data_IF_743490849131
#
_entry.id   IF_743490849131
#
_cell.length_a   1.000
_cell.length_b   1.000
_cell.length_c   1.000
_cell.angle_alpha   90.00
_cell.angle_beta   90.00
_cell.angle_gamma   90.00
#
_symmetry.space_group_name_H-M   'P 1'
#
loop_
_entity.id
_entity.type
_entity.pdbx_description
1 polymer ?
#
# COMPACT_ATOMS: atom_id res chain seq x y z
N UNK A 1 18.83 6.68 -39.83
CA UNK A 1 19.23 5.90 -38.73
C UNK A 1 18.27 5.77 -38.15
N UNK A 2 17.35 4.24 -38.40
CA UNK A 2 16.50 4.31 -37.60
C UNK A 2 16.70 3.12 -36.98
N UNK A 3 16.14 3.55 -35.21
CA UNK A 3 16.45 2.35 -33.86
C UNK A 3 15.51 1.79 -34.05
N UNK A 4 15.76 0.71 -34.27
CA UNK A 4 14.28 -0.47 -34.00
C UNK A 4 14.15 -0.55 -32.53
N UNK A 5 13.01 -0.16 -31.86
CA UNK A 5 12.80 0.07 -31.08
C UNK A 5 12.49 -1.41 -29.96
N UNK A 6 13.52 -2.31 -29.51
CA UNK A 6 13.00 -3.61 -29.09
C UNK A 6 12.10 -3.53 -27.83
N UNK A 7 10.79 -3.56 -27.51
CA UNK A 7 9.80 -3.79 -26.33
C UNK A 7 10.75 -4.29 -25.20
N UNK A 8 10.86 -4.09 -24.13
CA UNK A 8 11.72 -4.32 -22.86
C UNK A 8 11.18 -5.93 -22.39
N UNK A 9 9.67 -6.43 -22.73
CA UNK A 9 8.72 -7.69 -22.62
C UNK A 9 9.71 -8.95 -23.73
N UNK A 10 10.64 -8.19 -24.89
CA UNK A 10 10.62 -9.37 -25.28
C UNK A 10 12.13 -10.27 -25.00
N UNK A 11 13.00 -8.59 -24.32
CA UNK A 11 14.05 -8.74 -23.90
C UNK A 11 14.27 -9.89 -22.84
N UNK A 12 13.00 -9.69 -21.81
CA UNK A 12 13.16 -10.41 -21.12
C UNK A 12 13.15 -12.06 -21.10
N UNK A 13 12.39 -12.43 -22.22
CA UNK A 13 11.81 -14.23 -22.39
C UNK A 13 13.25 -14.43 -23.07
N UNK A 14 14.45 -13.86 -23.80
CA UNK A 14 15.19 -14.38 -24.56
C UNK A 14 16.28 -14.67 -23.48
N UNK A 15 16.55 -13.97 -22.23
CA UNK A 15 17.67 -14.13 -21.41
C UNK A 15 17.50 -15.80 -20.40
N UNK A 16 15.94 -16.34 -20.11
CA UNK A 16 16.10 -17.22 -19.88
C UNK A 16 16.23 -18.73 -20.26
N UNK A 17 17.19 -18.69 -21.49
CA UNK A 17 16.79 -19.57 -22.77
C UNK A 17 18.56 -20.31 -22.38
N UNK A 18 19.22 -19.92 -21.75
CA UNK A 18 20.86 -20.65 -21.05
C UNK A 18 20.88 -20.75 -19.80
N UNK A 19 20.66 -21.63 -19.09
CA UNK A 19 21.44 -22.44 -17.89
C UNK A 19 21.17 -23.23 -17.55
N UNK A 20 21.34 -24.74 -17.83
CA UNK A 20 20.73 -25.89 -17.54
C UNK A 20 21.82 -26.37 -16.42
N UNK A 21 21.69 -26.63 -15.53
CA UNK A 21 22.97 -27.65 -14.47
C UNK A 21 23.53 -27.14 -13.76
N UNK A 22 23.55 -26.89 -12.52
CA UNK A 22 23.80 -28.11 -11.28
C UNK A 22 22.93 -27.92 -10.02
N UNK A 23 22.24 -29.12 -9.57
CA UNK A 23 21.41 -29.43 -8.74
C UNK A 23 22.78 -29.15 -7.18
N UNK A 24 22.99 -28.28 -6.48
CA UNK A 24 23.38 -28.97 -5.35
C UNK A 24 23.47 -27.18 -4.19
N UNK A 25 22.26 -27.92 -2.80
CA UNK A 25 22.60 -26.97 -1.48
C UNK A 25 22.17 -26.15 -1.17
N UNK A 26 20.96 -25.11 -1.44
CA UNK A 26 20.26 -24.39 -0.63
C UNK A 26 19.13 -25.59 0.16
N UNK A 27 19.19 -25.77 1.25
CA UNK A 27 18.21 -26.16 2.08
C UNK A 27 17.56 -24.57 2.51
N UNK A 28 16.75 -24.23 2.03
CA UNK A 28 16.43 -23.39 2.58
C UNK A 28 15.35 -24.02 3.36
N UNK A 29 15.08 -24.10 4.65
CA UNK A 29 13.97 -24.26 5.73
C UNK A 29 12.96 -23.06 5.77
N UNK A 30 11.59 -23.49 5.59
CA UNK A 30 10.32 -22.81 5.20
C UNK A 30 10.04 -22.02 3.94
N UNK A 31 10.02 -22.87 2.97
CA UNK A 31 8.56 -22.89 2.01
C UNK A 31 7.63 -23.56 2.98
N UNK A 32 7.25 -23.32 4.60
CA UNK A 32 5.60 -23.89 4.86
C UNK A 32 4.97 -22.67 3.86
N UNK A 33 4.05 -22.72 2.91
CA UNK A 33 3.51 -22.28 2.31
C UNK A 33 2.69 -21.52 3.63
N UNK A 34 2.70 -20.17 3.80
CA UNK A 34 1.62 -19.86 4.91
C UNK A 34 0.38 -19.53 3.74
N UNK A 35 -0.05 -20.82 3.45
CA UNK A 35 -1.57 -20.80 3.27
C UNK A 35 -1.94 -20.36 4.82
N UNK A 36 -1.90 -18.92 5.02
CA UNK A 36 -2.63 -18.32 5.64
C UNK A 36 -4.46 -19.09 4.96
N UNK A 37 -4.95 -19.66 5.99
CA UNK A 37 -6.31 -19.91 5.60
C UNK A 37 -7.26 -18.67 5.77
N UNK A 38 -7.04 -17.99 5.11
CA UNK A 38 -8.41 -17.11 4.93
C UNK A 38 -9.76 -17.96 5.96
N UNK A 39 -8.96 -17.54 7.59
CA UNK A 39 -9.99 -17.56 8.59
C UNK A 39 -10.81 -16.05 7.71
N UNK A 40 -12.16 -16.29 7.94
CA UNK A 40 -13.14 -15.06 7.45
C UNK A 40 -13.13 -13.89 8.70
N UNK A 41 -12.29 -13.15 8.27
CA UNK A 41 -11.74 -11.88 8.95
C UNK A 41 -12.72 -11.43 9.23
N UNK A 42 -13.20 -11.34 10.34
CA UNK A 42 -14.59 -10.23 10.63
C UNK A 42 -13.89 -8.81 9.69
N UNK A 43 -15.03 -8.30 9.23
CA UNK A 43 -15.28 -7.33 8.64
C UNK A 43 -14.08 -6.23 9.60
N UNK A 44 -13.20 -5.71 8.69
CA UNK A 44 -12.21 -4.67 10.09
C UNK A 44 -13.15 -3.43 10.06
N UNK A 45 -12.89 -2.86 11.42
CA UNK A 45 -13.82 -1.90 11.72
C UNK A 45 -13.34 -0.49 11.18
N UNK A 46 -14.32 -0.36 10.20
CA UNK A 46 -13.55 1.56 9.85
C UNK A 46 -13.86 2.56 10.44
N UNK A 47 -12.97 3.42 10.67
CA UNK A 47 -13.22 4.73 11.39
C UNK A 47 -13.31 5.86 10.84
N UNK A 48 -14.73 6.51 10.95
CA UNK A 48 -14.78 7.42 10.21
C UNK A 48 -14.49 8.70 10.05
N UNK A 49 -13.99 9.81 9.45
CA UNK A 49 -13.74 10.83 9.13
C UNK A 49 -14.17 11.80 10.60
N UNK A 50 -15.15 12.00 11.04
CA UNK A 50 -15.86 11.92 12.04
C UNK A 50 -15.34 11.60 13.65
N UNK A 51 -14.71 9.95 13.55
CA UNK A 51 -14.51 9.41 14.96
C UNK A 51 -12.73 9.89 15.09
N UNK A 52 -12.25 10.05 13.87
CA UNK A 52 -10.85 10.38 14.29
C UNK A 52 -10.72 11.88 14.06
N UNK A 53 -11.50 12.63 13.74
CA UNK A 53 -11.20 13.90 14.29
C UNK A 53 -10.40 14.99 12.61
N UNK A 54 -11.08 14.12 11.57
CA UNK A 54 -10.54 14.70 10.38
C UNK A 54 -11.22 16.19 10.08
N UNK A 55 -10.41 17.22 9.59
CA UNK A 55 -10.66 18.60 8.73
C UNK A 55 -11.51 18.09 7.63
N UNK A 56 -12.26 19.09 6.86
CA UNK A 56 -12.69 19.10 5.62
C UNK A 56 -11.52 18.91 4.61
N UNK A 57 -12.11 18.68 3.46
CA UNK A 57 -11.16 19.23 2.16
C UNK A 57 -10.66 20.57 1.76
N UNK A 58 -9.81 20.68 1.40
CA UNK A 58 -9.88 22.12 1.09
C UNK A 58 -10.52 22.31 -0.43
N UNK A 59 -10.63 21.41 -1.08
CA UNK A 59 -11.44 21.54 -1.97
C UNK A 59 -12.16 20.42 -2.52
N UNK A 60 -13.60 21.05 -3.42
CA UNK A 60 -14.26 18.99 -4.10
C UNK A 60 -13.71 17.90 -4.56
N UNK A 61 -14.24 16.99 -3.76
CA UNK A 61 -13.18 15.79 -4.46
C UNK A 61 -13.75 15.09 -5.18
N UNK A 62 -13.64 14.29 -6.39
CA UNK A 62 -14.42 13.80 -7.40
C UNK A 62 -13.82 12.68 -7.04
N UNK A 63 -15.79 12.01 -6.66
CA UNK A 63 -16.04 10.56 -6.69
C UNK A 63 -15.72 9.75 -8.31
N UNK A 64 -15.07 8.81 -8.20
CA UNK A 64 -15.30 7.80 -9.13
C UNK A 64 -16.71 7.19 -9.29
N UNK A 65 -17.29 6.46 -10.14
CA UNK A 65 -18.29 5.95 -10.94
C UNK A 65 -18.17 4.61 -11.45
N UNK A 66 -17.12 3.99 -10.53
CA UNK A 66 -17.07 2.50 -10.88
C UNK A 66 -16.23 2.05 -9.98
N UNK A 67 -15.76 0.46 -10.28
CA UNK A 67 -15.54 -0.37 -8.85
C UNK A 67 -14.07 -0.08 -8.98
N UNK A 68 -13.70 -0.20 -7.79
CA UNK A 68 -11.68 -0.03 -7.76
C UNK A 68 -11.16 -1.61 -8.27
N UNK A 69 -10.78 -1.83 -9.65
CA UNK A 69 -10.03 -2.72 -9.92
C UNK A 69 -8.53 -3.36 -9.30
N UNK A 70 -7.67 -2.43 -8.65
CA UNK A 70 -6.72 -2.16 -7.69
C UNK A 70 -6.49 -1.64 -6.27
N UNK A 71 -5.74 -2.09 -5.73
CA UNK A 71 -5.40 -1.69 -4.98
C UNK A 71 -3.52 -1.32 -4.32
N UNK A 72 -3.60 -0.15 -4.03
CA UNK A 72 -1.73 -0.08 -3.90
C UNK A 72 -2.02 0.05 -2.17
N UNK A 73 -0.65 -0.46 -1.92
CA UNK A 73 -0.58 -0.59 -0.63
C UNK A 73 1.20 0.55 -0.54
N UNK A 74 0.95 1.60 0.58
CA UNK A 74 1.51 2.47 0.34
C UNK A 74 1.57 2.66 2.25
N UNK A 75 2.99 3.21 3.18
CA UNK A 75 3.50 3.07 3.70
C UNK A 75 3.21 4.80 4.22
N UNK A 76 3.07 5.58 5.14
CA UNK A 76 2.74 6.26 6.07
C UNK A 76 4.69 6.72 6.09
N UNK A 77 5.17 8.32 5.80
CA UNK A 77 6.46 8.23 6.53
C UNK A 77 6.65 8.58 7.53
N UNK A 78 6.21 8.08 8.61
CA UNK A 78 5.82 8.18 10.22
C UNK A 78 7.12 7.14 10.54
N UNK A 79 7.71 7.67 12.03
CA UNK A 79 8.24 6.57 13.05
C UNK A 79 7.56 5.36 13.11
N UNK A 80 7.85 4.63 13.14
CA UNK A 80 7.28 3.16 14.31
C UNK A 80 6.91 3.05 15.50
N UNK A 81 5.98 2.91 15.82
CA UNK A 81 5.43 3.28 17.24
C UNK A 81 4.74 1.57 17.95
N UNK A 82 4.94 1.24 19.39
CA UNK A 82 4.84 0.38 19.78
C UNK A 82 3.14 0.95 20.84
N UNK A 83 2.92 1.90 20.46
CA UNK A 83 1.30 2.43 20.96
C UNK A 83 0.67 2.37 19.71
N UNK A 84 -0.58 1.25 19.88
CA UNK A 84 -1.79 0.69 19.53
C UNK A 84 -2.68 0.94 19.61
N UNK A 85 -2.93 2.25 20.70
CA UNK A 85 -4.25 2.81 21.02
C UNK A 85 -4.81 3.62 19.44
N UNK A 86 -5.98 3.58 19.99
CA UNK A 86 -6.76 4.24 18.77
C UNK A 86 -6.39 5.92 18.62
N UNK A 87 -6.38 6.03 19.64
CA UNK A 87 -5.75 7.68 19.99
C UNK A 87 -4.64 7.72 19.28
N UNK A 88 -3.86 7.37 19.57
CA UNK A 88 -2.27 7.19 18.70
C UNK A 88 -2.38 6.98 17.04
N UNK A 89 -3.59 6.09 16.60
CA UNK A 89 -3.34 6.06 15.64
C UNK A 89 -4.12 7.20 14.60
N UNK A 90 -5.24 7.96 15.27
CA UNK A 90 -6.09 8.95 14.59
C UNK A 90 -4.74 10.51 15.07
N UNK A 91 -4.31 11.12 15.80
CA UNK A 91 -3.08 11.49 16.23
C UNK A 91 -2.39 11.77 14.31
N UNK A 92 -2.02 10.16 14.30
CA UNK A 92 -1.06 10.11 12.86
C UNK A 92 -1.81 10.32 11.82
N UNK A 93 -2.95 9.94 11.67
CA UNK A 93 -3.89 10.25 10.64
C UNK A 93 -4.04 11.76 10.74
N UNK A 94 -4.36 12.63 12.07
CA UNK A 94 -4.37 13.81 11.83
C UNK A 94 -2.82 14.59 11.06
N UNK A 95 -1.93 14.02 11.48
CA UNK A 95 -0.71 14.75 11.21
C UNK A 95 -0.62 14.43 9.49
N UNK A 96 -0.41 13.52 9.42
CA UNK A 96 -0.80 13.00 7.99
C UNK A 96 -1.41 13.70 7.08
N UNK A 97 -2.79 14.22 7.30
CA UNK A 97 -3.71 14.99 7.01
C UNK A 97 -3.12 16.49 7.09
N UNK A 98 -2.65 16.84 8.21
CA UNK A 98 -2.04 18.21 7.96
C UNK A 98 -1.34 18.47 7.07
N UNK A 99 -0.20 17.59 6.76
CA UNK A 99 0.98 17.43 5.59
C UNK A 99 0.61 17.76 4.52
N UNK A 100 -0.14 16.68 4.11
CA UNK A 100 -0.69 16.93 2.71
C UNK A 100 -1.32 17.93 2.77
N UNK A 101 -2.17 18.82 3.34
CA UNK A 101 -3.14 20.10 2.71
C UNK A 101 -2.24 21.02 2.88
N UNK A 102 -1.43 20.99 4.27
CA UNK A 102 -0.65 22.37 4.63
C UNK A 102 0.32 22.51 3.46
N UNK A 103 1.15 21.24 3.40
CA UNK A 103 2.54 21.25 3.12
C UNK A 103 2.61 20.57 1.48
N UNK A 104 1.82 20.13 0.65
CA UNK A 104 1.49 19.54 -0.48
C UNK A 104 0.67 20.57 -1.44
N UNK A 105 -0.19 20.67 -0.53
CA UNK A 105 -1.39 22.10 -0.98
C UNK A 105 -2.58 20.69 -1.89
N UNK A 106 -2.39 19.47 -1.39
CA UNK A 106 -3.44 18.27 -1.82
C UNK A 106 -4.56 18.77 -0.88
N UNK A 107 -6.03 18.36 -2.07
CA UNK A 107 -7.02 19.09 -1.64
C UNK A 107 -7.61 17.81 0.16
N UNK A 108 -6.92 16.93 0.09
CA UNK A 108 -7.58 16.01 1.62
C UNK A 108 -6.17 14.82 1.08
N UNK A 109 -6.20 13.70 2.47
CA UNK A 109 -5.26 12.65 2.65
C UNK A 109 -4.79 12.53 1.21
N UNK A 110 -3.99 11.54 0.62
CA UNK A 110 -3.40 11.27 -0.41
C UNK A 110 -3.86 9.42 -0.60
N UNK A 111 -4.49 8.57 0.52
CA UNK A 111 -4.97 7.49 0.28
C UNK A 111 -6.23 7.13 0.88
N UNK A 112 -7.10 6.19 0.36
CA UNK A 112 -8.26 5.90 0.62
C UNK A 112 -8.60 5.61 1.75
N UNK A 113 -7.53 4.68 2.23
CA UNK A 113 -7.93 4.45 4.10
C UNK A 113 -6.38 4.32 4.63
N UNK A 114 -6.23 4.29 5.71
CA UNK A 114 -5.05 4.13 6.32
C UNK A 114 -5.09 3.09 7.47
N UNK A 115 -4.41 1.92 7.67
CA UNK A 115 -4.00 0.71 8.33
C UNK A 115 -3.35 1.31 9.53
N UNK A 116 -3.88 1.07 10.71
CA UNK A 116 -2.79 1.59 11.50
C UNK A 116 -2.15 0.47 12.18
N UNK A 117 -0.72 0.48 13.03
CA UNK A 117 -0.27 -0.91 13.69
C UNK A 117 -1.33 -1.92 14.32
N UNK A 118 -2.40 -1.57 14.97
CA UNK A 118 -3.48 -2.21 15.94
C UNK A 118 -4.12 -2.88 14.81
N UNK A 119 -4.22 -2.81 13.49
CA UNK A 119 -5.68 -3.59 12.42
C UNK A 119 -6.49 -2.39 12.87
#
# INVERSE_FOLDING_TARGET
MEFTHLPRRSFLRGAAGLTAVTAAGLLLPGRAGAQARAQAATEPRVYSCAEWGARPPADPLTTLDHRADRALVHHIACPNSTDYSPAHAFQVARDDQADHIDNNGWSDTGQHFTVSRSG
#
